data_IF_289370631231
#
_entry.id   IF_289370631231
#
_cell.length_a   1.000
_cell.length_b   1.000
_cell.length_c   1.000
_cell.angle_alpha   90.00
_cell.angle_beta   90.00
_cell.angle_gamma   90.00
#
_symmetry.space_group_name_H-M   'P 1'
#
loop_
_entity.id
_entity.type
_entity.pdbx_description
1 polymer ?
#
# COMPACT_ATOMS: atom_id res chain seq x y z
N UNK A 1 -19.62 8.14 2.29
CA UNK A 1 -18.91 7.20 3.21
C UNK A 1 -17.76 6.38 2.27
N UNK A 2 -16.46 6.60 2.54
CA UNK A 2 -15.31 5.93 1.86
C UNK A 2 -15.61 4.99 1.26
N UNK A 3 -16.31 3.93 1.99
CA UNK A 3 -16.79 2.36 1.44
C UNK A 3 -17.60 2.84 0.49
N UNK A 4 -18.41 3.71 -0.50
CA UNK A 4 -19.36 4.09 -1.33
C UNK A 4 -18.59 4.33 -2.53
N UNK A 5 -17.00 4.75 -2.38
CA UNK A 5 -16.21 4.98 -3.63
C UNK A 5 -16.24 3.97 -4.36
N UNK A 6 -15.57 4.53 -5.57
CA UNK A 6 -14.65 3.39 -6.58
C UNK A 6 -13.79 3.08 -6.33
N UNK A 7 -13.08 3.70 -5.75
CA UNK A 7 -11.62 3.23 -5.16
C UNK A 7 -12.02 2.28 -4.49
N UNK A 8 -12.37 2.30 -3.38
CA UNK A 8 -13.46 0.88 -2.55
C UNK A 8 -13.43 0.00 -2.98
N UNK A 9 -14.03 -0.12 -3.89
CA UNK A 9 -14.36 -1.26 -4.74
C UNK A 9 -13.38 -2.59 -5.16
N UNK A 10 -12.16 -1.44 -5.98
CA UNK A 10 -10.92 -1.28 -6.67
C UNK A 10 -10.05 -2.17 -5.57
N UNK A 11 -10.20 -1.48 -4.60
CA UNK A 11 -9.33 -2.02 -3.03
C UNK A 11 -9.66 -3.18 -2.81
N UNK A 12 -10.91 -3.55 -2.38
CA UNK A 12 -11.61 -4.80 -1.82
C UNK A 12 -11.42 -5.63 -3.18
N UNK A 13 -11.38 -5.73 -4.29
CA UNK A 13 -10.84 -6.30 -5.39
C UNK A 13 -9.02 -6.93 -5.53
N UNK A 14 -8.56 -5.61 -4.78
CA UNK A 14 -7.05 -6.16 -5.03
C UNK A 14 -7.12 -7.17 -3.51
N UNK A 15 -7.52 -6.61 -2.33
CA UNK A 15 -7.05 -7.58 -1.42
C UNK A 15 -7.88 -8.75 -1.73
N UNK A 16 -8.75 -9.16 -1.94
CA UNK A 16 -9.05 -10.49 -2.99
C UNK A 16 -7.70 -10.99 -3.43
N UNK A 17 -7.41 -10.29 -4.36
CA UNK A 17 -6.21 -10.99 -5.51
C UNK A 17 -4.97 -11.05 -4.61
N UNK A 18 -4.54 -10.69 -3.62
CA UNK A 18 -3.42 -10.78 -2.74
C UNK A 18 -3.50 -11.83 -1.45
N UNK A 19 -5.00 -12.22 -1.46
CA UNK A 19 -5.08 -12.88 -0.25
C UNK A 19 -4.26 -13.88 0.48
N UNK A 20 -4.01 -14.93 -1.21
CA UNK A 20 -3.12 -15.90 -0.61
C UNK A 20 -1.62 -15.47 -0.37
N UNK A 21 -1.15 -14.23 -1.15
CA UNK A 21 0.29 -13.71 -0.83
C UNK A 21 0.76 -13.54 0.79
N UNK A 22 1.94 -14.45 1.21
CA UNK A 22 2.86 -14.15 1.99
C UNK A 22 3.55 -12.87 2.36
N UNK A 23 3.74 -12.17 3.24
CA UNK A 23 4.69 -11.26 3.24
C UNK A 23 6.45 -11.98 3.36
N UNK A 24 6.53 -12.93 3.80
CA UNK A 24 7.03 -13.89 4.26
C UNK A 24 7.96 -14.19 2.40
N UNK A 25 7.22 -14.17 1.45
CA UNK A 25 7.49 -14.72 0.41
C UNK A 25 8.36 -13.42 -0.16
N UNK A 26 7.28 -12.57 -0.34
CA UNK A 26 8.33 -11.17 -0.52
C UNK A 26 9.78 -10.40 0.08
N UNK A 27 9.96 -11.20 1.21
CA UNK A 27 11.26 -10.74 1.71
C UNK A 27 12.28 -11.86 1.75
N UNK A 28 12.06 -13.24 0.52
CA UNK A 28 12.43 -13.92 0.28
C UNK A 28 12.56 -13.95 -1.29
N UNK A 29 11.90 -13.28 -1.90
CA UNK A 29 12.44 -12.96 -3.62
C UNK A 29 13.68 -12.46 -3.63
N UNK A 30 14.35 -12.24 -4.90
CA UNK A 30 15.87 -11.46 -4.64
C UNK A 30 15.60 -9.99 -4.82
N UNK A 31 14.61 -9.55 -4.84
CA UNK A 31 13.75 -7.92 -4.82
C UNK A 31 13.63 -7.49 -3.67
N UNK A 32 13.94 -8.32 -2.48
CA UNK A 32 13.82 -7.88 -1.01
C UNK A 32 14.40 -6.61 -0.59
N UNK A 33 15.47 -6.26 -1.46
CA UNK A 33 16.11 -5.20 -0.99
C UNK A 33 15.24 -3.33 -1.27
N UNK A 34 14.98 -4.06 -2.65
CA UNK A 34 14.24 -2.81 -2.95
C UNK A 34 12.76 -2.75 -2.73
N UNK A 35 12.17 -4.04 -1.87
CA UNK A 35 10.66 -3.53 -1.42
C UNK A 35 10.96 -2.26 0.29
N UNK A 36 12.34 -2.65 0.85
CA UNK A 36 12.30 -2.02 1.74
C UNK A 36 12.62 -0.05 1.36
N UNK A 37 13.36 -0.39 0.49
CA UNK A 37 14.11 1.17 -0.05
C UNK A 37 12.54 1.76 -0.67
N UNK A 38 11.70 1.34 -1.55
CA UNK A 38 10.50 1.79 -1.83
C UNK A 38 9.20 1.95 -0.97
N UNK A 39 9.19 0.71 -0.08
CA UNK A 39 8.25 1.43 1.56
C UNK A 39 8.83 2.20 2.57
N UNK A 40 9.98 3.15 2.30
CA UNK A 40 10.53 3.32 3.50
C UNK A 40 10.54 5.19 3.08
N UNK A 41 10.46 5.98 4.18
CA UNK A 41 9.87 7.65 4.18
C UNK A 41 10.67 8.18 5.13
N UNK A 42 11.74 8.78 4.34
CA UNK A 42 12.17 10.23 5.55
C UNK A 42 11.22 11.02 5.80
N UNK A 43 10.81 11.87 6.97
CA UNK A 43 9.91 12.94 6.73
C UNK A 43 10.62 13.61 8.15
N UNK A 44 10.56 14.40 9.07
CA UNK A 44 10.38 15.12 10.52
C UNK A 44 11.37 15.12 10.85
N UNK A 45 12.62 14.36 10.56
CA UNK A 45 13.51 13.45 11.36
C UNK A 45 13.16 12.44 11.45
N UNK A 46 12.34 11.63 11.19
CA UNK A 46 11.42 9.87 11.16
C UNK A 46 11.82 9.47 9.85
N UNK A 47 12.43 8.14 10.27
CA UNK A 47 12.56 6.94 8.97
C UNK A 47 11.10 6.62 9.23
N UNK A 48 10.43 6.22 8.48
CA UNK A 48 9.59 5.00 8.35
C UNK A 48 9.50 4.02 7.74
N UNK A 49 9.29 2.70 8.18
CA UNK A 49 9.88 1.41 7.11
C UNK A 49 8.17 1.32 7.24
N UNK A 50 7.55 0.80 6.43
CA UNK A 50 6.12 -0.08 5.97
C UNK A 50 6.17 -0.67 5.11
N UNK A 51 7.18 -1.64 4.25
CA UNK A 51 7.97 -2.06 4.00
C UNK A 51 7.18 -3.80 4.71
N UNK A 52 7.04 -3.71 5.75
CA UNK A 52 6.19 -5.01 6.65
C UNK A 52 5.16 -4.77 6.66
N UNK A 53 4.36 -4.49 5.43
CA UNK A 53 2.98 -4.64 5.35
C UNK A 53 2.24 -5.50 4.18
N UNK A 54 0.84 -6.41 4.29
CA UNK A 54 0.49 -6.40 3.08
C UNK A 54 0.17 -5.68 2.02
N UNK A 55 1.15 -5.08 0.92
CA UNK A 55 1.80 -3.73 0.55
C UNK A 55 2.36 -4.11 -1.05
N UNK A 56 1.64 -3.59 -1.50
CA UNK A 56 1.89 -3.73 -3.44
C UNK A 56 2.33 -2.48 -3.81
N UNK A 57 3.38 -2.08 -4.85
CA UNK A 57 2.99 -0.54 -5.41
C UNK A 57 1.09 -0.36 -5.99
N UNK A 58 0.37 -1.35 -6.15
CA UNK A 58 -0.89 -1.23 -6.39
C UNK A 58 -1.52 -1.22 -5.39
N UNK A 59 -1.39 -1.73 -4.33
CA UNK A 59 -1.75 -1.80 -2.79
C UNK A 59 -1.84 -0.09 -2.78
N UNK A 60 -0.55 0.68 -2.53
CA UNK A 60 -0.62 2.07 -2.59
C UNK A 60 -0.75 2.97 -2.98
N UNK A 61 -0.81 2.33 -4.62
CA UNK A 61 -1.80 3.63 -5.69
C UNK A 61 -3.26 3.83 -5.17
N UNK A 62 -4.14 2.17 -4.93
CA UNK A 62 -5.49 2.52 -4.76
C UNK A 62 -5.54 2.64 -3.23
N UNK A 63 -5.05 2.70 -2.46
CA UNK A 63 -5.38 3.59 -1.04
C UNK A 63 -4.73 5.34 -1.16
N UNK A 64 -3.98 5.34 -2.12
CA UNK A 64 -4.15 6.64 -2.05
C UNK A 64 -5.14 7.60 -2.54
N UNK A 65 -5.75 6.79 -4.29
CA UNK A 65 -6.96 7.48 -4.80
C UNK A 65 -7.78 7.13 -4.14
N UNK A 66 -8.16 5.88 -3.18
CA UNK A 66 -9.16 6.26 -1.87
C UNK A 66 -9.42 7.67 -1.38
N UNK A 67 -8.36 7.56 -0.61
CA UNK A 67 -7.47 8.74 -0.14
C UNK A 67 -7.88 10.16 -0.84
N UNK A 68 -7.65 10.48 -1.99
CA UNK A 68 -8.66 11.48 -2.76
C UNK A 68 -9.70 11.86 -3.06
N UNK A 69 -10.15 10.48 -3.12
CA UNK A 69 -12.19 10.22 -3.46
C UNK A 69 -12.63 10.69 -2.37
N UNK A 70 -12.15 10.72 -1.16
CA UNK A 70 -12.27 10.75 0.53
C UNK A 70 -12.34 12.23 0.69
N UNK A 71 -11.41 12.60 -0.33
CA UNK A 71 -11.03 14.44 0.25
C UNK A 71 -9.77 14.75 1.34
N UNK A 72 -9.08 13.98 1.14
CA UNK A 72 -7.69 13.27 2.49
C UNK A 72 -6.78 14.59 1.64
N UNK A 73 -6.64 14.39 0.36
CA UNK A 73 -5.60 14.72 0.28
C UNK A 73 -5.64 16.02 -0.18
N UNK A 74 -6.74 16.79 -0.28
CA UNK A 74 -7.09 18.32 -0.62
C UNK A 74 -6.86 19.05 0.99
N UNK A 75 -6.00 19.66 0.73
CA UNK A 75 -5.14 20.66 1.96
C UNK A 75 -5.42 21.81 1.12
#
# INVERSE_FOLDING_TARGET
MPTALPAWQSLTQHAESIRAAHMRDWFAAPDAEERVRVFTLDAAGLTVDYSKNRLTPETLALLLQLADEAGVLAL
#
